data_IF_725280844304
#
_entry.id   IF_725280844304
#
_cell.length_a   1.000
_cell.length_b   1.000
_cell.length_c   1.000
_cell.angle_alpha   90.00
_cell.angle_beta   90.00
_cell.angle_gamma   90.00
#
_symmetry.space_group_name_H-M   'P 1'
#
loop_
_entity.id
_entity.type
_entity.pdbx_description
1 polymer ?
#
# COMPACT_ATOMS: atom_id res chain seq x y z
N UNK A 1 -46.12 25.02 2.69
CA UNK A 1 -46.28 23.48 2.73
C UNK A 1 -45.05 23.08 2.64
N UNK A 2 -43.94 23.30 3.92
CA UNK A 2 -42.31 22.87 3.93
C UNK A 2 -42.09 21.82 4.45
N UNK A 3 -41.33 20.12 3.49
CA UNK A 3 -41.15 19.16 3.85
C UNK A 3 -39.82 19.30 4.84
N UNK A 4 -40.29 19.36 6.09
CA UNK A 4 -38.54 19.41 6.95
C UNK A 4 -38.35 17.67 6.89
N UNK A 5 -37.07 17.86 6.06
CA UNK A 5 -36.20 16.53 5.61
C UNK A 5 -35.52 16.29 7.16
N UNK A 6 -36.13 15.70 7.97
CA UNK A 6 -36.03 14.81 9.28
C UNK A 6 -34.77 13.15 8.94
N UNK A 7 -33.78 13.57 8.37
CA UNK A 7 -32.72 12.70 8.17
C UNK A 7 -32.12 12.42 9.16
N UNK A 8 -32.89 11.27 10.41
CA UNK A 8 -32.34 10.82 11.25
C UNK A 8 -31.69 9.67 11.01
N UNK A 9 -30.69 9.44 10.05
CA UNK A 9 -29.68 8.56 9.86
C UNK A 9 -29.19 7.66 11.11
N UNK A 10 -30.09 6.43 11.48
CA UNK A 10 -29.00 6.06 12.62
C UNK A 10 -27.87 5.06 11.97
N UNK A 11 -26.83 5.87 12.45
CA UNK A 11 -25.78 5.16 12.05
C UNK A 11 -25.49 3.79 12.44
N UNK A 12 -25.60 2.75 11.56
CA UNK A 12 -25.68 1.50 11.18
C UNK A 12 -23.86 1.02 11.96
N UNK A 13 -22.94 2.20 12.19
CA UNK A 13 -21.95 1.33 12.74
C UNK A 13 -21.89 2.37 13.87
N UNK A 14 -21.46 1.37 14.67
CA UNK A 14 -21.09 1.62 16.50
C UNK A 14 -19.81 2.77 16.57
N UNK A 15 -20.21 3.45 17.14
CA UNK A 15 -19.06 4.66 17.94
C UNK A 15 -18.02 3.69 18.35
N UNK A 16 -16.42 3.35 17.45
CA UNK A 16 -15.43 2.86 18.38
C UNK A 16 -15.35 1.53 17.48
N UNK A 17 -16.22 1.12 16.30
CA UNK A 17 -15.71 0.17 15.91
C UNK A 17 -14.97 -0.33 15.04
N UNK A 18 -13.86 -1.42 14.91
CA UNK A 18 -12.73 -1.32 14.45
C UNK A 18 -12.98 -1.87 12.91
N UNK A 19 -12.06 -0.86 11.57
CA UNK A 19 -12.28 -1.09 10.45
C UNK A 19 -11.07 -2.26 9.78
N UNK A 20 -11.74 -3.29 9.45
CA UNK A 20 -10.72 -3.66 8.78
C UNK A 20 -10.28 -3.55 7.64
N UNK A 21 -11.31 -3.27 6.85
CA UNK A 21 -10.98 -2.87 5.37
C UNK A 21 -11.77 -2.01 4.70
N UNK A 22 -11.14 -1.10 3.62
CA UNK A 22 -12.00 -0.65 3.03
C UNK A 22 -11.81 -0.68 1.56
N UNK A 23 -13.27 -1.14 0.64
CA UNK A 23 -13.37 -0.85 -1.02
C UNK A 23 -14.49 -0.07 -1.37
N UNK A 24 -13.30 0.68 -2.80
CA UNK A 24 -14.09 1.24 -3.65
C UNK A 24 -15.06 1.04 -4.80
N UNK A 25 -16.42 0.40 -4.11
CA UNK A 25 -17.17 -0.27 -5.47
C UNK A 25 -17.90 0.38 -5.38
N UNK A 26 -18.94 0.43 -6.57
CA UNK A 26 -20.16 1.12 -7.08
C UNK A 26 -21.03 -0.29 -7.46
N UNK A 27 -22.32 -0.40 -7.15
CA UNK A 27 -22.59 -1.21 -7.40
C UNK A 27 -23.17 -0.42 -9.12
N UNK A 28 -23.20 -1.69 -10.29
CA UNK A 28 -23.41 -1.18 -11.62
C UNK A 28 -24.86 -1.14 -11.63
N UNK A 29 -26.31 -1.18 -12.92
CA UNK A 29 -26.96 -1.17 -13.11
C UNK A 29 -27.32 -2.74 -13.22
N UNK A 30 -26.52 -3.61 -13.22
CA UNK A 30 -26.94 -5.11 -13.99
C UNK A 30 -26.34 -5.83 -12.56
N UNK A 31 -26.45 -5.26 -11.60
CA UNK A 31 -25.43 -5.55 -10.33
C UNK A 31 -24.15 -6.18 -9.98
N UNK A 32 -23.30 -5.96 -10.99
CA UNK A 32 -21.89 -6.14 -10.85
C UNK A 32 -21.43 -5.15 -10.09
N UNK A 33 -20.56 -5.51 -9.64
CA UNK A 33 -19.50 -4.70 -8.96
C UNK A 33 -18.64 -3.44 -9.93
N UNK A 34 -18.73 -2.13 -9.90
CA UNK A 34 -17.82 -0.72 -10.62
C UNK A 34 -16.79 -0.42 -9.64
N UNK A 35 -15.63 0.20 -9.87
CA UNK A 35 -14.78 1.24 -9.00
C UNK A 35 -16.00 2.51 -8.96
N UNK A 36 -15.96 2.85 -7.66
CA UNK A 36 -15.87 4.29 -7.30
C UNK A 36 -14.79 5.37 -7.64
N UNK A 37 -13.46 4.56 -7.91
CA UNK A 37 -12.15 5.64 -7.75
C UNK A 37 -12.21 6.01 -9.06
N UNK A 38 -12.42 7.29 -9.31
CA UNK A 38 -11.94 8.23 -10.55
C UNK A 38 -10.54 8.55 -10.64
N UNK A 39 -9.49 8.13 -9.68
CA UNK A 39 -7.82 8.68 -9.76
C UNK A 39 -7.59 8.30 -7.94
N UNK A 40 -6.68 7.92 -7.64
CA UNK A 40 -5.81 7.54 -6.59
C UNK A 40 -4.16 7.31 -6.52
N UNK A 41 -3.65 7.90 -5.65
CA UNK A 41 -2.56 7.45 -5.28
C UNK A 41 -1.97 7.23 -3.71
N UNK A 42 -1.32 6.07 -4.22
CA UNK A 42 -0.35 5.20 -3.03
C UNK A 42 1.10 5.92 -2.66
N UNK A 43 0.89 6.51 -1.83
CA UNK A 43 2.30 7.10 -1.13
C UNK A 43 2.93 6.36 0.07
N UNK A 44 4.25 6.07 0.56
CA UNK A 44 4.19 5.74 1.37
C UNK A 44 5.14 6.59 2.23
N UNK A 45 4.66 6.69 3.31
CA UNK A 45 5.41 7.47 4.20
C UNK A 45 6.89 7.74 4.75
N UNK A 46 6.97 6.43 5.21
CA UNK A 46 8.24 5.73 5.76
C UNK A 46 9.77 6.22 4.41
N UNK A 47 9.01 6.26 3.29
CA UNK A 47 9.91 5.96 1.81
C UNK A 47 9.58 7.06 1.05
N UNK A 48 10.47 8.12 1.25
CA UNK A 48 10.00 9.62 0.69
C UNK A 48 10.57 9.30 -0.86
N UNK A 49 11.16 8.35 -1.52
CA UNK A 49 12.43 8.47 -2.57
C UNK A 49 11.43 7.46 -2.99
N UNK A 50 10.16 7.02 -2.74
CA UNK A 50 9.44 5.81 -3.21
C UNK A 50 8.97 6.58 -4.06
N UNK A 51 8.74 6.67 -5.83
CA UNK A 51 7.69 6.99 -6.88
C UNK A 51 6.50 6.55 -6.56
N UNK A 52 5.33 7.63 -6.13
CA UNK A 52 3.78 7.19 -5.94
C UNK A 52 3.46 6.13 -6.56
N UNK A 53 2.88 5.31 -6.22
CA UNK A 53 1.89 3.94 -6.75
C UNK A 53 0.68 5.03 -7.72
N UNK A 54 0.35 5.43 -8.49
CA UNK A 54 -0.68 5.92 -9.38
C UNK A 54 -1.85 4.55 -9.93
N UNK A 55 -2.96 5.34 -8.90
CA UNK A 55 -4.10 3.75 -9.59
C UNK A 55 -5.12 4.75 -10.44
N UNK A 56 -5.24 4.26 -11.37
CA UNK A 56 -6.17 5.14 -12.58
C UNK A 56 -7.60 4.50 -12.54
N UNK A 57 -8.24 5.94 -13.39
CA UNK A 57 -9.80 5.42 -12.94
C UNK A 57 -10.25 3.92 -13.60
N UNK A 58 -11.46 3.59 -12.89
CA UNK A 58 -11.91 2.33 -12.92
C UNK A 58 -11.38 1.35 -12.28
N UNK A 59 -9.86 0.78 -11.70
CA UNK A 59 -9.24 0.30 -11.26
C UNK A 59 -9.73 0.21 -9.96
N UNK A 60 -9.96 -1.36 -9.48
CA UNK A 60 -10.66 -0.97 -7.77
C UNK A 60 -9.30 -1.57 -6.91
N UNK A 61 -9.75 -0.67 -6.06
CA UNK A 61 -8.67 -0.68 -5.07
C UNK A 61 -9.25 -1.13 -3.17
N UNK A 62 -8.69 -2.27 -2.94
CA UNK A 62 -8.67 -2.84 -1.74
C UNK A 62 -7.80 -2.74 -0.93
N UNK A 63 -8.37 -1.65 0.80
CA UNK A 63 -7.35 -1.82 1.35
C UNK A 63 -7.73 -2.58 2.63
N UNK A 64 -6.94 -3.57 3.25
CA UNK A 64 -7.01 -5.25 3.87
C UNK A 64 -6.08 -5.07 5.44
N UNK A 65 -6.19 -5.61 6.20
CA UNK A 65 -5.88 -5.71 7.57
C UNK A 65 -5.34 -4.29 8.10
N UNK A 66 -6.18 -3.50 7.80
CA UNK A 66 -5.96 -1.76 8.71
C UNK A 66 -5.74 -1.84 10.06
N UNK A 67 -4.70 -0.95 10.05
CA UNK A 67 -4.28 -0.88 11.76
C UNK A 67 -3.78 0.86 11.32
N UNK A 68 -4.41 1.28 12.85
CA UNK A 68 -4.11 2.66 13.14
C UNK A 68 -4.47 3.76 11.93
N UNK A 69 -5.98 3.29 11.06
CA UNK A 69 -6.33 4.11 9.95
C UNK A 69 -6.94 5.31 10.47
N UNK A 70 -6.72 6.22 9.96
CA UNK A 70 -7.10 7.34 10.68
C UNK A 70 -7.70 8.42 9.26
N UNK A 71 -9.20 8.73 9.30
CA UNK A 71 -9.68 9.33 8.11
C UNK A 71 -9.19 11.55 8.44
N UNK A 72 -8.43 11.51 7.39
CA UNK A 72 -7.46 12.81 8.13
C UNK A 72 -8.35 13.87 7.04
N UNK A 73 -9.14 14.16 6.14
CA UNK A 73 -9.56 14.72 5.67
C UNK A 73 -10.80 14.01 4.86
N UNK A 74 -12.01 14.77 4.54
CA UNK A 74 -13.21 14.28 3.28
C UNK A 74 -13.21 15.44 2.89
N UNK A 75 -12.75 15.80 1.43
CA UNK A 75 -13.28 17.31 0.57
C UNK A 75 -13.78 17.38 0.05
N UNK A 76 -15.00 17.92 -0.46
CA UNK A 76 -16.02 17.76 -1.75
C UNK A 76 -15.85 19.00 -2.54
N UNK A 77 -15.06 18.51 -3.66
CA UNK A 77 -14.90 19.92 -4.62
C UNK A 77 -16.15 20.02 -5.33
N UNK A 78 -17.06 21.15 -5.60
CA UNK A 78 -18.13 20.95 -6.67
C UNK A 78 -17.69 20.90 -8.03
N UNK A 79 -16.92 21.67 -8.17
CA UNK A 79 -15.80 21.38 -9.59
C UNK A 79 -15.72 20.02 -10.11
N UNK A 80 -14.75 19.19 -9.39
CA UNK A 80 -14.86 17.42 -9.69
C UNK A 80 -15.45 16.87 -9.39
N UNK A 81 -16.30 15.73 -10.25
CA UNK A 81 -16.95 14.66 -10.04
C UNK A 81 -16.49 13.94 -9.13
N UNK A 82 -16.52 13.63 -7.27
CA UNK A 82 -16.67 12.82 -6.52
C UNK A 82 -16.36 13.53 -5.35
N UNK A 83 -15.64 13.09 -4.02
CA UNK A 83 -15.24 13.54 -3.48
C UNK A 83 -13.56 12.95 -2.90
N UNK A 84 -12.97 13.74 -2.61
CA UNK A 84 -11.07 13.48 -2.06
C UNK A 84 -11.27 13.01 -0.26
N UNK A 85 -11.22 11.93 -0.33
CA UNK A 85 -10.58 10.85 0.67
C UNK A 85 -8.99 10.94 1.25
N UNK A 86 -8.98 11.16 2.33
CA UNK A 86 -7.46 11.24 3.00
C UNK A 86 -7.17 10.74 3.83
N UNK A 87 -6.40 9.33 3.89
CA UNK A 87 -6.22 8.49 4.68
C UNK A 87 -4.96 8.23 5.17
N UNK A 88 -4.35 7.87 6.48
CA UNK A 88 -3.24 7.67 7.04
C UNK A 88 -3.08 6.75 7.96
N UNK A 89 -2.54 5.64 8.12
CA UNK A 89 -2.54 3.93 8.78
C UNK A 89 -1.99 3.29 7.71
N UNK A 90 -1.81 1.86 8.47
CA UNK A 90 -1.04 0.53 8.16
C UNK A 90 -2.07 0.04 7.19
N UNK A 91 -1.62 -0.66 6.44
CA UNK A 91 -2.47 -1.40 5.21
C UNK A 91 -1.81 -2.95 5.37
N UNK A 92 -2.17 -4.20 5.77
CA UNK A 92 -0.94 -4.94 5.75
C UNK A 92 -1.17 -5.63 3.88
N UNK A 93 -2.52 -5.59 3.58
CA UNK A 93 -2.68 -5.70 2.19
C UNK A 93 -3.16 -4.15 1.13
N UNK A 94 -2.71 -3.50 0.67
CA UNK A 94 -2.89 -3.36 -0.56
C UNK A 94 -3.11 -4.21 -2.20
N UNK A 95 -4.31 -4.08 -2.56
CA UNK A 95 -4.74 -4.33 -3.90
C UNK A 95 -5.59 -4.07 -4.68
N UNK A 96 -5.03 -3.86 -5.95
CA UNK A 96 -5.60 -3.19 -6.80
C UNK A 96 -5.67 -4.04 -8.26
N UNK A 97 -7.47 -4.15 -8.46
CA UNK A 97 -7.72 -4.69 -9.53
C UNK A 97 -8.37 -4.03 -10.82
N UNK A 98 -7.96 -4.63 -11.72
CA UNK A 98 -8.26 -4.43 -13.36
C UNK A 98 -8.98 -5.71 -14.10
N UNK A 99 -10.06 -6.03 -14.46
CA UNK A 99 -10.75 -7.11 -14.65
C UNK A 99 -10.32 -7.96 -14.07
N UNK A 100 -9.94 -9.19 -14.32
CA UNK A 100 -9.37 -10.26 -13.63
C UNK A 100 -8.19 -10.08 -13.29
N UNK A 101 -6.98 -9.24 -14.11
CA UNK A 101 -5.76 -9.32 -12.98
C UNK A 101 -5.80 -8.09 -11.68
N UNK A 102 -4.91 -8.83 -10.98
CA UNK A 102 -4.78 -8.52 -9.71
C UNK A 102 -3.75 -8.02 -9.41
N UNK A 103 -3.13 -6.81 -8.76
CA UNK A 103 -2.15 -6.21 -8.76
C UNK A 103 -1.91 -6.15 -6.85
N UNK A 104 -1.03 -6.73 -6.45
CA UNK A 104 -0.21 -6.43 -4.40
C UNK A 104 0.44 -5.11 -5.03
N UNK A 105 0.28 -3.95 -4.08
CA UNK A 105 1.50 -3.43 -3.81
C UNK A 105 1.74 -3.11 -2.88
N UNK A 106 2.14 -3.85 -1.98
CA UNK A 106 3.11 -3.80 -1.34
C UNK A 106 4.36 -3.94 -1.12
N UNK A 107 5.12 -3.32 -0.65
CA UNK A 107 6.72 -3.41 -0.86
C UNK A 107 6.96 -4.58 -0.09
N UNK A 108 7.81 -5.51 -0.86
CA UNK A 108 8.91 -6.45 -1.21
C UNK A 108 9.75 -6.11 0.29
N UNK A 109 9.96 -6.93 0.88
CA UNK A 109 11.51 -6.71 1.72
C UNK A 109 12.62 -6.83 1.26
N UNK A 110 12.97 -6.86 0.22
CA UNK A 110 13.52 -6.35 -0.94
C UNK A 110 13.99 -5.14 -1.43
N UNK A 111 11.99 -4.60 -1.78
CA UNK A 111 12.28 -3.20 -1.72
C UNK A 111 12.67 -2.38 -0.67
N UNK A 112 12.40 -2.85 0.29
CA UNK A 112 12.85 -2.46 1.64
C UNK A 112 14.46 -2.15 1.86
N UNK A 113 14.79 -3.45 1.75
CA UNK A 113 16.10 -3.44 1.71
C UNK A 113 16.99 -1.80 1.12
N UNK A 114 16.73 -2.01 -0.46
CA UNK A 114 17.02 -1.02 -1.71
C UNK A 114 16.98 0.20 -1.42
N UNK A 115 15.48 0.47 -0.95
CA UNK A 115 15.36 1.81 -0.19
C UNK A 115 16.01 2.50 1.05
N UNK A 116 16.54 1.90 2.10
CA UNK A 116 16.73 2.32 3.03
C UNK A 116 18.19 1.63 3.22
N UNK A 117 19.19 3.34 3.25
CA UNK A 117 20.24 3.15 2.63
C UNK A 117 21.07 2.68 4.27
N UNK A 118 20.62 2.23 5.28
CA UNK A 118 21.47 1.58 6.31
C UNK A 118 21.89 0.11 6.15
N UNK A 119 20.07 -0.22 5.30
CA UNK A 119 19.82 -1.86 5.37
C UNK A 119 21.03 -2.53 4.26
N UNK A 120 20.66 -1.60 3.24
CA UNK A 120 21.32 -1.39 2.25
C UNK A 120 23.13 -1.27 2.24
N UNK A 121 23.35 -0.57 3.30
CA UNK A 121 25.15 -0.78 4.00
C UNK A 121 25.34 -1.96 4.89
N UNK A 122 24.59 -2.11 5.11
CA UNK A 122 25.00 -3.25 5.77
C UNK A 122 24.73 -4.97 5.32
N UNK A 123 24.10 -4.97 4.40
CA UNK A 123 24.23 -5.90 3.39
C UNK A 123 25.16 -5.84 2.82
N UNK A 124 25.47 -4.60 2.07
CA UNK A 124 26.68 -4.54 1.42
C UNK A 124 28.10 -5.41 2.28
N UNK A 125 28.24 -4.73 3.37
CA UNK A 125 29.38 -4.99 4.35
C UNK A 125 29.15 -6.57 4.45
N UNK A 126 28.10 -7.21 4.80
CA UNK A 126 28.04 -8.80 4.84
C UNK A 126 28.48 -9.52 2.95
N UNK A 127 27.89 -9.18 2.19
CA UNK A 127 28.14 -9.20 0.84
C UNK A 127 29.80 -9.40 0.64
N UNK A 128 30.57 -8.35 1.29
CA UNK A 128 32.40 -7.91 0.80
C UNK A 128 33.08 -8.64 1.79
N UNK A 129 32.25 -9.22 2.98
CA UNK A 129 32.75 -9.99 4.28
C UNK A 129 32.64 -11.10 3.47
N UNK A 130 31.79 -11.53 3.53
CA UNK A 130 31.46 -13.16 2.58
C UNK A 130 32.87 -13.34 1.54
N UNK A 131 33.04 -12.74 0.62
CA UNK A 131 33.70 -12.79 -0.51
C UNK A 131 34.89 -12.92 -0.36
N UNK A 132 35.55 -11.92 0.75
CA UNK A 132 36.72 -11.79 1.71
C UNK A 132 37.05 -13.35 2.13
N UNK A 133 36.29 -13.46 3.11
CA UNK A 133 36.44 -15.28 3.81
C UNK A 133 36.21 -16.44 2.28
N UNK A 134 35.24 -16.45 1.63
CA UNK A 134 35.76 -17.09 0.71
C UNK A 134 36.62 -17.29 -0.77
N UNK A 135 37.99 -16.10 -0.88
CA UNK A 135 38.84 -15.62 -1.32
C UNK A 135 40.43 -16.08 -0.37
N UNK A 136 40.06 -15.86 1.09
CA UNK A 136 41.08 -16.65 1.81
C UNK A 136 40.94 -17.80 2.09
N UNK A 137 39.57 -18.58 2.49
CA UNK A 137 39.39 -20.00 2.66
C UNK A 137 40.03 -21.21 0.93
N UNK A 138 39.72 -20.52 -0.11
CA UNK A 138 40.35 -21.02 -1.02
C UNK A 138 41.32 -20.77 -1.10
N UNK A 139 42.86 -19.88 -1.16
CA UNK A 139 44.02 -19.45 -1.04
C UNK A 139 44.17 -20.64 0.12
N UNK A 140 43.86 -20.29 1.40
CA UNK A 140 44.35 -21.73 2.66
C UNK A 140 44.26 -23.07 1.81
N UNK A 141 43.03 -23.49 1.16
CA UNK A 141 43.07 -24.89 0.72
C UNK A 141 43.40 -24.89 -0.63
N UNK A 142 44.02 -23.87 -1.65
CA UNK A 142 45.46 -24.71 -2.04
C UNK A 142 46.63 -24.67 -1.68
N UNK A 143 46.75 -23.85 -0.87
CA UNK A 143 48.03 -24.10 -0.29
C UNK A 143 48.15 -25.23 0.42
N UNK A 144 47.03 -25.72 1.31
CA UNK A 144 47.08 -27.23 2.12
C UNK A 144 47.56 -28.44 1.25
N UNK A 145 47.06 -27.85 -0.60
CA UNK A 145 46.64 -29.11 -1.34
C UNK A 145 47.76 -29.33 -2.01
N UNK A 146 49.05 -28.18 -2.08
CA UNK A 146 50.54 -28.43 -2.52
C UNK A 146 51.65 -28.46 -1.39
N UNK A 147 51.51 -28.45 -0.15
CA UNK A 147 51.96 -28.69 1.32
C UNK A 147 51.98 -30.19 1.34
#
# INVERSE_FOLDING_TARGET
MTATSNSSGESLVKQGSTISKIEFLKQGDTGDYESTLIRGKIVYADFANLAPVIVAPYHFLALDDLRNVTIQALRFDPQLPGFVLHLTGEAGKIISRTGELRKDHRLTQFDVLWHDQKLALIFGIIVWMGSVILGAYKIYREIKKHA
#
